data_IF_143901953098
#
_entry.id   IF_143901953098
#
_cell.length_a   1.000
_cell.length_b   1.000
_cell.length_c   1.000
_cell.angle_alpha   90.00
_cell.angle_beta   90.00
_cell.angle_gamma   90.00
#
_symmetry.space_group_name_H-M   'P 1'
#
loop_
_entity.id
_entity.type
_entity.pdbx_description
1 polymer ?
#
# COMPACT_ATOMS: atom_id res chain seq x y z
N UNK A 1 -70.25 -13.01 16.84
CA UNK A 1 -69.05 -12.51 15.59
C UNK A 1 -67.71 -12.00 16.37
N UNK A 2 -66.90 -13.23 16.02
CA UNK A 2 -65.16 -12.95 16.43
C UNK A 2 -64.44 -12.61 15.34
N UNK A 3 -64.08 -11.49 15.23
CA UNK A 3 -62.92 -10.71 14.34
C UNK A 3 -61.63 -11.10 14.69
N UNK A 4 -61.23 -12.51 13.75
CA UNK A 4 -59.60 -12.70 14.24
C UNK A 4 -58.66 -11.58 13.03
N UNK A 5 -57.78 -10.64 14.41
CA UNK A 5 -57.02 -10.11 13.83
C UNK A 5 -55.71 -10.85 13.35
N UNK A 6 -55.33 -11.26 12.42
CA UNK A 6 -54.02 -11.77 11.76
C UNK A 6 -52.96 -10.73 11.97
N UNK A 7 -51.67 -10.67 12.37
CA UNK A 7 -50.69 -9.96 12.77
C UNK A 7 -49.79 -10.73 11.79
N UNK A 8 -49.95 -10.02 10.48
CA UNK A 8 -48.45 -9.92 9.30
C UNK A 8 -47.07 -9.77 10.38
N UNK A 9 -46.44 -10.34 10.83
CA UNK A 9 -44.76 -10.16 10.93
C UNK A 9 -44.40 -9.67 9.64
N UNK A 10 -43.82 -8.64 9.28
CA UNK A 10 -42.96 -8.33 7.82
C UNK A 10 -41.55 -9.12 9.23
N UNK A 11 -41.00 -9.88 8.74
CA UNK A 11 -39.65 -10.04 9.16
C UNK A 11 -38.64 -9.40 7.73
N UNK A 12 -38.53 -7.97 8.49
CA UNK A 12 -37.36 -7.19 7.53
C UNK A 12 -35.65 -7.85 7.55
N UNK A 13 -35.70 -9.11 6.58
CA UNK A 13 -33.86 -9.21 6.24
C UNK A 13 -33.19 -8.08 5.92
N UNK A 14 -32.81 -7.51 7.34
CA UNK A 14 -32.18 -6.41 7.09
C UNK A 14 -30.51 -7.22 6.61
N UNK A 15 -30.23 -7.21 5.19
CA UNK A 15 -29.27 -7.54 4.68
C UNK A 15 -27.28 -6.86 4.93
N UNK A 16 -27.70 -7.60 6.09
CA UNK A 16 -25.65 -6.79 6.42
C UNK A 16 -24.62 -7.23 5.39
N UNK A 17 -24.85 -6.12 3.94
CA UNK A 17 -23.71 -5.89 3.46
C UNK A 17 -22.63 -5.08 4.06
N UNK A 18 -22.04 -6.53 4.47
CA UNK A 18 -20.70 -5.69 5.64
C UNK A 18 -20.03 -5.30 3.84
N UNK A 19 -18.91 -4.12 4.05
CA UNK A 19 -18.30 -3.98 3.33
C UNK A 19 -16.82 -5.06 3.04
N UNK A 20 -17.15 -5.12 1.67
CA UNK A 20 -15.62 -6.59 1.17
C UNK A 20 -14.80 -5.90 1.97
N UNK A 21 -14.23 -5.87 3.00
CA UNK A 21 -12.85 -6.07 3.38
C UNK A 21 -11.97 -5.99 2.24
N UNK A 22 -10.75 -5.13 2.66
CA UNK A 22 -9.70 -5.26 1.26
C UNK A 22 -8.89 -6.61 2.36
N UNK A 23 -8.44 -7.46 1.06
CA UNK A 23 -8.06 -8.69 1.35
C UNK A 23 -6.23 -8.21 1.40
N UNK A 24 -5.66 -8.43 2.45
CA UNK A 24 -4.17 -8.58 3.00
C UNK A 24 -3.43 -9.41 1.97
N UNK A 25 -2.57 -9.09 0.94
CA UNK A 25 -1.82 -9.74 0.33
C UNK A 25 0.09 -10.07 0.89
N UNK A 26 0.30 -10.64 1.05
CA UNK A 26 2.00 -10.94 1.22
C UNK A 26 2.42 -11.60 -0.23
N UNK A 27 3.85 -10.92 0.01
CA UNK A 27 4.56 -11.32 -1.11
C UNK A 27 5.85 -11.14 -1.19
N UNK A 28 7.22 -11.12 -1.68
CA UNK A 28 8.40 -11.53 -1.88
C UNK A 28 9.18 -11.15 -2.93
N UNK A 29 10.36 -10.65 -2.49
CA UNK A 29 11.37 -10.61 -4.01
C UNK A 29 12.66 -11.78 -3.55
N UNK A 30 13.22 -11.93 -4.35
CA UNK A 30 13.74 -13.48 -4.78
C UNK A 30 15.03 -12.94 -5.38
N UNK A 31 16.24 -12.07 -4.69
CA UNK A 31 17.75 -12.43 -5.00
C UNK A 31 18.19 -12.96 -4.77
N UNK A 32 18.98 -13.50 -5.90
CA UNK A 32 19.63 -14.77 -5.74
C UNK A 32 19.39 -15.94 -4.88
N UNK A 33 18.40 -16.17 -5.42
CA UNK A 33 18.31 -17.54 -4.94
C UNK A 33 17.49 -17.16 -3.59
N UNK A 34 17.71 -16.13 -2.73
CA UNK A 34 17.34 -15.85 -1.29
C UNK A 34 16.09 -14.87 -1.06
N UNK A 35 14.98 -14.85 -0.43
CA UNK A 35 14.58 -14.14 -0.55
C UNK A 35 14.54 -12.82 0.36
N UNK A 36 14.56 -11.79 -0.01
CA UNK A 36 15.59 -10.40 0.59
C UNK A 36 14.75 -9.43 1.42
N UNK A 37 13.03 -9.29 0.66
CA UNK A 37 12.09 -8.70 1.17
C UNK A 37 11.30 -9.28 1.26
N UNK A 38 10.71 -9.75 1.91
CA UNK A 38 8.96 -10.05 2.56
C UNK A 38 8.23 -8.41 2.59
N UNK A 39 6.81 -8.24 2.11
CA UNK A 39 6.17 -7.18 2.16
C UNK A 39 4.54 -8.02 1.92
N UNK A 40 3.48 -6.76 2.76
CA UNK A 40 2.33 -6.87 2.81
C UNK A 40 1.70 -6.26 3.10
N UNK A 41 0.38 -5.93 1.79
CA UNK A 41 -0.30 -4.68 1.72
C UNK A 41 -2.28 -4.81 1.11
N UNK A 42 -2.65 -3.98 1.77
CA UNK A 42 -4.25 -4.52 1.08
C UNK A 42 -4.40 -4.31 -0.44
N UNK A 43 -5.08 -5.24 -1.09
CA UNK A 43 -5.33 -5.30 -2.54
C UNK A 43 -6.27 -3.98 -2.83
N UNK A 44 -7.31 -3.47 -2.43
CA UNK A 44 -7.40 -2.14 -2.03
C UNK A 44 -8.10 -1.46 -1.29
N UNK A 45 -8.78 -0.40 -1.84
CA UNK A 45 -9.04 0.64 -1.13
C UNK A 45 -10.65 1.23 -0.97
N UNK A 46 -11.16 1.52 -0.36
CA UNK A 46 -12.54 2.37 -0.72
C UNK A 46 -12.20 3.95 -0.49
N UNK A 47 -11.86 4.59 -1.71
CA UNK A 47 -12.13 6.41 -1.33
C UNK A 47 -12.66 7.11 -0.84
N UNK A 48 -12.55 8.61 0.00
CA UNK A 48 -13.18 9.24 0.34
C UNK A 48 -13.32 10.10 -0.99
N UNK A 49 -13.96 10.68 -1.78
CA UNK A 49 -14.11 11.53 -3.02
C UNK A 49 -13.44 13.39 -3.01
N UNK A 50 -13.62 13.34 -1.30
CA UNK A 50 -13.42 14.22 -0.41
C UNK A 50 -12.06 14.02 0.63
N UNK A 51 -11.84 13.47 0.62
CA UNK A 51 -10.99 12.93 1.64
C UNK A 51 -9.92 12.42 1.63
N UNK A 52 -8.94 11.99 2.30
CA UNK A 52 -7.96 10.57 2.17
C UNK A 52 -7.63 9.29 2.99
N UNK A 53 -6.79 8.68 2.85
CA UNK A 53 -6.91 7.36 3.27
C UNK A 53 -5.62 6.81 2.61
N UNK A 54 -5.14 6.25 4.34
CA UNK A 54 -3.46 5.80 4.15
C UNK A 54 -3.86 4.44 4.01
N UNK A 55 -2.54 3.64 3.42
CA UNK A 55 -2.22 2.23 3.15
C UNK A 55 -0.74 1.94 3.53
N UNK A 56 -1.00 1.08 4.60
CA UNK A 56 0.52 0.90 5.15
C UNK A 56 0.90 -0.61 4.37
N UNK A 57 2.43 -0.81 4.35
CA UNK A 57 2.69 -1.46 3.82
C UNK A 57 3.87 -2.01 5.09
N UNK A 58 3.79 -3.37 5.50
CA UNK A 58 4.46 -3.90 6.03
C UNK A 58 5.52 -4.60 5.03
N UNK A 59 6.60 -4.39 5.97
CA UNK A 59 7.72 -5.03 4.95
C UNK A 59 9.18 -5.88 6.53
N UNK A 60 9.62 -6.19 5.82
CA UNK A 60 11.02 -7.05 6.19
C UNK A 60 11.89 -6.93 4.93
N UNK A 61 13.24 -6.62 5.23
CA UNK A 61 14.51 -7.05 4.57
C UNK A 61 15.64 -7.92 5.46
N UNK A 62 16.28 -8.08 3.89
CA UNK A 62 17.55 -9.49 4.55
C UNK A 62 18.08 -7.86 5.04
N UNK A 63 18.46 -8.10 6.20
CA UNK A 63 19.76 -7.53 7.21
C UNK A 63 21.40 -7.06 6.61
N UNK A 64 21.41 -8.34 5.35
CA UNK A 64 22.67 -8.18 4.82
C UNK A 64 22.27 -6.91 3.81
N UNK A 65 21.46 -6.36 3.68
CA UNK A 65 21.08 -5.12 2.85
C UNK A 65 21.28 -4.43 3.10
N UNK A 66 21.89 -2.95 3.14
CA UNK A 66 21.42 -1.21 3.32
C UNK A 66 21.59 -0.11 2.59
N UNK A 67 21.41 0.67 2.91
CA UNK A 67 21.37 1.85 2.36
C UNK A 67 22.36 2.43 2.27
N UNK A 68 23.80 2.46 1.85
CA UNK A 68 23.38 3.24 0.44
C UNK A 68 23.77 2.30 -0.75
N UNK A 69 23.76 0.85 -0.30
CA UNK A 69 23.83 -0.01 -1.21
C UNK A 69 22.61 -0.70 -1.95
N UNK A 70 21.84 -0.52 -0.88
CA UNK A 70 20.61 -1.12 -1.47
C UNK A 70 19.21 -0.16 -0.71
N UNK A 71 17.86 -0.52 -1.47
CA UNK A 71 16.88 -0.09 -0.90
C UNK A 71 15.48 -0.76 -2.03
N UNK A 72 14.71 -0.82 -1.10
CA UNK A 72 13.02 -0.85 -1.77
C UNK A 72 12.34 0.23 -2.13
N UNK A 73 11.39 -0.17 -3.16
CA UNK A 73 10.81 1.15 -3.70
C UNK A 73 9.76 0.55 -3.98
N UNK A 74 8.45 1.11 -3.27
CA UNK A 74 7.17 0.06 -3.65
C UNK A 74 6.22 1.76 -4.38
N UNK A 75 5.81 0.40 -5.31
CA UNK A 75 5.50 1.49 -6.64
C UNK A 75 3.99 1.33 -7.35
N UNK A 76 2.97 2.11 -7.23
CA UNK A 76 1.70 1.94 -8.06
C UNK A 76 1.87 2.54 -8.78
N UNK A 77 1.25 1.98 -10.20
CA UNK A 77 1.53 2.58 -11.46
C UNK A 77 -0.11 2.43 -12.46
N UNK A 78 -0.47 3.23 -12.64
CA UNK A 78 -1.69 3.69 -13.25
C UNK A 78 -1.81 2.71 -14.59
N UNK A 79 -3.11 2.44 -15.14
CA UNK A 79 -2.70 1.37 -16.67
C UNK A 79 -2.14 1.82 -17.74
N UNK A 80 -1.87 3.33 -17.95
CA UNK A 80 -0.84 3.55 -18.95
C UNK A 80 0.52 2.84 -18.34
N UNK A 81 0.69 2.69 -17.52
CA UNK A 81 2.37 1.95 -16.45
C UNK A 81 3.05 3.61 -16.21
N UNK A 82 2.37 4.64 -16.41
CA UNK A 82 2.46 6.14 -15.57
C UNK A 82 2.97 5.59 -13.81
N UNK A 83 3.97 6.14 -13.23
CA UNK A 83 4.09 5.80 -12.08
C UNK A 83 2.89 7.08 -11.63
N UNK A 84 2.03 6.36 -11.09
CA UNK A 84 0.73 7.42 -9.69
C UNK A 84 1.68 7.94 -8.91
N UNK A 85 2.09 6.67 -7.91
CA UNK A 85 2.91 6.55 -6.61
C UNK A 85 3.94 6.01 -5.83
N UNK A 86 4.88 6.44 -5.77
CA UNK A 86 6.25 5.72 -4.90
C UNK A 86 6.45 5.99 -3.57
N UNK A 87 6.85 4.86 -2.74
CA UNK A 87 7.69 5.02 -1.26
C UNK A 87 8.92 4.23 -1.58
N UNK A 88 9.83 5.12 -0.76
CA UNK A 88 11.51 4.17 -0.21
C UNK A 88 11.68 3.49 0.46
N UNK A 89 11.70 2.59 1.05
CA UNK A 89 12.79 1.86 2.06
C UNK A 89 14.40 2.11 2.14
N UNK A 90 14.70 2.56 2.59
CA UNK A 90 16.18 3.26 2.65
C UNK A 90 16.81 1.97 4.01
N UNK A 91 17.10 0.81 4.04
CA UNK A 91 17.10 0.19 4.90
C UNK A 91 18.33 0.30 5.64
N UNK A 92 18.54 -0.01 7.09
CA UNK A 92 19.58 0.60 8.25
C UNK A 92 19.25 -0.27 9.54
N UNK A 93 20.09 0.70 10.16
CA UNK A 93 19.98 1.09 11.70
C UNK A 93 19.06 1.19 12.14
N UNK A 94 18.19 1.74 11.76
CA UNK A 94 16.89 2.12 12.14
C UNK A 94 17.01 3.94 12.75
N UNK A 95 17.97 4.84 12.93
CA UNK A 95 18.54 5.69 13.40
C UNK A 95 18.42 7.13 12.63
N UNK A 96 16.68 7.86 12.54
CA UNK A 96 16.56 8.90 12.19
C UNK A 96 17.04 9.24 11.13
N UNK A 97 17.70 10.82 11.65
CA UNK A 97 18.10 11.80 10.87
C UNK A 97 18.84 12.05 9.50
N UNK A 98 19.33 10.65 9.16
CA UNK A 98 19.61 10.40 7.89
C UNK A 98 19.03 9.43 7.01
N UNK A 99 17.85 9.29 7.30
CA UNK A 99 16.86 8.60 6.09
C UNK A 99 17.21 7.04 6.27
N UNK A 100 17.35 6.31 7.39
CA UNK A 100 17.26 4.92 7.43
C UNK A 100 16.60 4.56 8.03
N UNK A 101 15.66 3.95 7.26
CA UNK A 101 14.36 2.96 7.94
C UNK A 101 15.33 1.77 8.73
N UNK A 102 14.37 1.00 9.49
CA UNK A 102 14.41 -0.29 9.78
C UNK A 102 14.57 -1.71 9.10
N UNK A 103 15.06 -2.68 9.14
CA UNK A 103 15.13 -4.00 8.27
C UNK A 103 13.41 -4.57 8.48
N UNK A 104 12.85 -4.10 9.33
CA UNK A 104 11.20 -4.57 9.44
C UNK A 104 10.52 -2.84 9.84
N UNK A 105 9.56 -3.07 9.53
CA UNK A 105 8.97 -1.80 9.74
C UNK A 105 7.93 -1.86 8.18
N UNK A 106 7.00 -0.71 8.66
CA UNK A 106 5.94 -0.04 7.61
C UNK A 106 6.21 1.29 6.95
N UNK A 107 5.70 0.99 6.00
CA UNK A 107 5.73 2.57 4.85
C UNK A 107 4.31 2.89 4.72
N UNK A 108 4.19 4.45 4.48
CA UNK A 108 2.67 4.77 4.37
C UNK A 108 2.70 4.78 2.42
N UNK A 109 1.40 4.61 2.27
CA UNK A 109 1.06 5.76 1.03
C UNK A 109 -0.40 6.17 1.24
N UNK A 110 -0.35 7.80 0.18
CA UNK A 110 -1.91 8.36 0.83
C UNK A 110 -2.24 8.48 -0.40
N UNK A 111 -3.46 8.03 -0.10
CA UNK A 111 -4.47 8.09 -1.59
C UNK A 111 -5.63 8.98 -1.33
N UNK A 112 -5.30 10.35 -1.99
CA UNK A 112 -6.69 11.22 -1.78
C UNK A 112 -7.54 11.54 -2.79
N UNK A 113 -8.78 11.54 -2.75
CA UNK A 113 -9.42 11.80 -4.06
C UNK A 113 -9.71 13.25 -4.77
N UNK A 114 -8.97 13.96 -4.36
CA UNK A 114 -8.28 15.72 -4.48
C UNK A 114 -7.06 15.79 -4.09
N UNK A 115 -6.41 16.55 -5.40
CA UNK A 115 -5.30 16.76 -4.85
C UNK A 115 -4.65 17.17 -3.32
N UNK A 116 -3.98 17.24 -2.54
CA UNK A 116 -3.78 17.23 -1.20
C UNK A 116 -2.14 17.95 -0.86
N UNK A 117 -1.61 19.07 -0.30
CA UNK A 117 -0.45 19.09 0.07
C UNK A 117 -0.56 18.91 1.52
N UNK A 118 0.41 18.36 1.83
CA UNK A 118 0.91 17.99 3.35
C UNK A 118 2.07 18.61 4.00
N UNK A 119 2.46 19.08 4.84
CA UNK A 119 3.67 18.92 5.58
C UNK A 119 4.02 17.84 6.23
N UNK A 120 5.40 17.19 5.94
CA UNK A 120 5.77 15.99 6.93
C UNK A 120 6.36 16.16 7.94
N UNK A 121 6.56 15.13 8.57
CA UNK A 121 7.25 15.24 9.97
C UNK A 121 8.73 15.95 9.85
N UNK A 122 8.89 15.81 8.75
CA UNK A 122 10.16 17.12 8.79
C UNK A 122 10.28 18.04 8.20
N UNK A 123 9.00 18.51 8.28
CA UNK A 123 8.69 20.30 7.43
C UNK A 123 8.85 20.01 5.99
N UNK A 124 8.55 18.93 5.00
CA UNK A 124 8.79 19.93 3.73
C UNK A 124 7.40 19.64 3.12
N UNK A 125 7.28 20.59 2.23
CA UNK A 125 5.67 20.46 1.49
C UNK A 125 5.75 18.86 0.40
N UNK A 126 4.91 18.49 0.80
CA UNK A 126 4.69 16.85 -0.16
C UNK A 126 3.20 17.19 -0.68
N UNK A 127 3.15 17.06 -1.90
CA UNK A 127 1.68 16.84 -3.13
C UNK A 127 1.33 15.53 -2.96
N UNK A 128 0.25 15.16 -2.50
CA UNK A 128 0.03 13.66 -2.46
C UNK A 128 -1.55 14.42 -4.03
N UNK A 129 -1.36 13.42 -5.10
CA UNK A 129 -2.01 13.70 -6.55
C UNK A 129 -3.36 12.69 -5.83
N UNK A 130 -4.17 13.46 -7.23
CA UNK A 130 -5.72 12.76 -6.98
C UNK A 130 -5.44 11.38 -7.53
N UNK A 131 -6.42 10.14 -6.60
CA UNK A 131 -6.62 8.65 -7.36
C UNK A 131 -7.68 8.63 -7.79
N UNK A 132 -8.16 8.22 -8.89
CA UNK A 132 -9.34 7.93 -9.43
C UNK A 132 -9.93 6.40 -9.31
N UNK A 133 -11.09 6.06 -9.08
CA UNK A 133 -11.71 4.75 -9.08
C UNK A 133 -10.99 3.89 -10.57
N UNK A 134 -10.78 2.55 -9.97
CA UNK A 134 -9.87 1.63 -10.86
C UNK A 134 -9.12 0.76 -10.45
N UNK A 135 -8.81 0.17 -11.39
CA UNK A 135 -7.48 -0.75 -10.70
C UNK A 135 -6.27 0.00 -11.56
N UNK A 136 -5.28 -0.32 -10.59
CA UNK A 136 -3.56 0.02 -10.39
C UNK A 136 -2.72 -1.50 -10.36
N UNK A 137 -1.56 -1.12 -10.88
CA UNK A 137 -0.47 -2.01 -11.03
C UNK A 137 0.41 -1.89 -9.70
N UNK A 138 0.24 -2.67 -8.54
CA UNK A 138 1.47 -2.66 -7.72
C UNK A 138 2.32 -3.26 -7.70
N UNK A 139 4.09 -3.02 -7.65
CA UNK A 139 5.02 -3.44 -7.28
C UNK A 139 5.85 -3.33 -6.60
N UNK A 140 6.88 -3.85 -6.28
CA UNK A 140 7.82 -4.06 -5.11
C UNK A 140 9.12 -3.94 -6.34
N UNK A 141 10.30 -3.41 -5.88
CA UNK A 141 11.44 -3.20 -6.53
C UNK A 141 12.60 -3.34 -5.53
N UNK A 142 13.31 -4.19 -5.16
CA UNK A 142 14.37 -4.35 -4.56
C UNK A 142 15.89 -3.79 -5.29
N UNK A 143 16.34 -2.90 -5.07
CA UNK A 143 17.49 -2.43 -6.08
C UNK A 143 19.27 -2.13 -5.43
N UNK A 144 19.86 -3.09 -5.79
CA UNK A 144 21.15 -3.16 -5.34
C UNK A 144 22.38 -2.24 -5.88
N UNK A 145 22.74 -1.49 -5.49
CA UNK A 145 23.55 -0.12 -6.08
C UNK A 145 24.88 -0.35 -6.45
N UNK A 146 25.54 -1.07 -5.46
CA UNK A 146 26.64 -1.97 -5.58
C UNK A 146 26.96 -2.83 -5.50
N UNK A 147 27.86 -3.79 -6.04
CA UNK A 147 29.10 -3.31 -6.85
C UNK A 147 28.30 -2.81 -8.10
N UNK A 148 27.07 -3.29 -8.52
CA UNK A 148 26.54 -3.25 -9.81
C UNK A 148 25.19 -2.93 -9.54
N UNK A 149 24.81 -1.83 -10.32
CA UNK A 149 23.06 -1.64 -10.36
C UNK A 149 22.26 -2.54 -10.80
N UNK A 150 21.69 -3.26 -10.12
CA UNK A 150 20.70 -4.12 -10.49
C UNK A 150 19.30 -3.84 -9.58
N UNK A 151 18.01 -4.23 -10.43
CA UNK A 151 16.73 -4.47 -9.92
C UNK A 151 15.94 -5.15 -10.17
N UNK A 152 15.87 -5.90 -9.19
CA UNK A 152 14.77 -7.21 -8.82
C UNK A 152 13.67 -6.45 -8.71
N UNK A 153 12.27 -6.93 -9.41
CA UNK A 153 10.79 -6.76 -9.10
C UNK A 153 10.59 -8.10 -8.25
N UNK A 154 9.42 -7.69 -7.03
CA UNK A 154 8.66 -8.47 -7.02
C UNK A 154 7.37 -9.06 -8.21
N UNK A 155 6.38 -10.02 -8.19
CA UNK A 155 5.08 -10.23 -8.49
C UNK A 155 4.19 -9.26 -8.55
N UNK A 156 4.13 -8.64 -9.84
CA UNK A 156 2.74 -7.47 -9.80
C UNK A 156 1.74 -7.74 -8.91
N UNK A 157 0.49 -7.12 -8.25
CA UNK A 157 -0.54 -7.35 -8.04
C UNK A 157 -1.29 -6.07 -8.13
N UNK A 158 -2.82 -6.88 -8.39
CA UNK A 158 -3.53 -5.61 -9.06
C UNK A 158 -4.45 -4.95 -7.44
N UNK A 159 -4.08 -3.60 -7.73
CA UNK A 159 -4.31 -2.63 -6.55
C UNK A 159 -6.03 -2.31 -7.09
N UNK A 160 -6.90 -1.84 -6.16
CA UNK A 160 -8.17 -1.11 -6.59
C UNK A 160 -8.45 -0.68 -5.63
N UNK A 161 -8.68 1.03 -6.19
CA UNK A 161 -9.41 1.87 -5.92
C UNK A 161 -10.85 2.24 -5.73
N UNK A 162 -11.55 1.65 -5.19
CA UNK A 162 -13.44 1.75 -5.36
C UNK A 162 -14.00 3.26 -4.94
#
# INVERSE_FOLDING_TARGET
>A
MKIRIAAVVIILFGSNFSPANAATVTNKIVYNKKTVVTYTVVDSLTLDPNGCKDVYIKYTIDKSYSFPNAYVMFGLYAKDKNEAQSVYVQPGNGKGAQGKDAWVGEKEMIFCGKPKSFVNEYGDKVDAPAFTKGKYTFVARFVVVKPKLVTTPSKEMVFTVK
#
